data_IF_144995421784
#
_entry.id   IF_144995421784
#
_cell.length_a   1.000
_cell.length_b   1.000
_cell.length_c   1.000
_cell.angle_alpha   90.00
_cell.angle_beta   90.00
_cell.angle_gamma   90.00
#
_symmetry.space_group_name_H-M   'P 1'
#
loop_
_entity.id
_entity.type
_entity.pdbx_description
1 polymer ?
#
# COMPACT_ATOMS: atom_id res chain seq x y z
N UNK A 1 -33.71 -11.51 10.80
CA UNK A 1 -32.99 -11.14 10.32
C UNK A 1 -33.17 -9.50 10.46
N UNK A 2 -31.74 -8.64 10.81
CA UNK A 2 -31.98 -7.09 11.63
C UNK A 2 -31.76 -6.22 9.53
N UNK A 3 -32.41 -5.39 9.66
CA UNK A 3 -32.01 -4.12 8.80
C UNK A 3 -31.65 -3.13 8.61
N UNK A 4 -30.29 -2.04 8.26
CA UNK A 4 -29.78 -1.06 8.44
C UNK A 4 -30.34 -0.19 7.48
N UNK A 5 -30.89 0.68 7.46
CA UNK A 5 -31.40 1.81 6.67
C UNK A 5 -30.32 2.74 6.14
N UNK A 6 -29.88 3.37 5.40
CA UNK A 6 -28.73 4.56 5.49
C UNK A 6 -30.24 6.00 4.82
N UNK A 7 -29.19 6.83 4.70
CA UNK A 7 -30.01 8.25 4.77
C UNK A 7 -30.64 8.68 3.75
N UNK A 8 -29.60 7.81 2.30
CA UNK A 8 -30.55 7.87 0.90
C UNK A 8 -31.87 6.84 0.73
N UNK A 9 -32.20 6.09 1.73
CA UNK A 9 -32.90 5.12 1.56
C UNK A 9 -32.64 3.82 1.67
N UNK A 10 -31.49 3.17 1.24
CA UNK A 10 -31.16 2.12 0.78
C UNK A 10 -31.15 1.18 2.46
N UNK A 11 -30.98 -0.33 1.52
CA UNK A 11 -31.19 -1.23 3.13
C UNK A 11 -30.26 -2.60 2.77
N UNK A 12 -28.98 -2.81 4.06
CA UNK A 12 -28.20 -3.86 4.34
C UNK A 12 -29.05 -4.24 5.74
N UNK A 13 -29.38 -6.16 4.58
CA UNK A 13 -30.19 -7.19 5.66
C UNK A 13 -29.10 -7.47 6.05
N UNK A 14 -29.36 -8.05 7.54
CA UNK A 14 -28.29 -9.40 8.13
C UNK A 14 -29.42 -10.35 8.49
N UNK A 15 -28.55 -11.74 8.38
CA UNK A 15 -29.26 -12.70 9.37
C UNK A 15 -28.45 -13.79 10.36
N UNK A 16 -28.90 -14.19 11.49
CA UNK A 16 -27.93 -14.40 12.45
C UNK A 16 -28.49 -15.67 12.32
N UNK A 17 -27.58 -16.95 13.56
CA UNK A 17 -28.05 -18.06 13.89
C UNK A 17 -28.84 -17.95 15.16
N UNK A 18 -28.84 -18.72 16.05
CA UNK A 18 -29.63 -19.02 17.20
C UNK A 18 -28.60 -18.70 18.42
N UNK A 19 -27.38 -18.99 17.99
CA UNK A 19 -26.22 -18.22 18.72
C UNK A 19 -25.97 -17.06 18.63
N UNK A 20 -26.33 -15.76 17.68
CA UNK A 20 -26.43 -14.59 17.37
C UNK A 20 -24.73 -14.89 16.55
N UNK A 21 -24.88 -15.52 15.43
CA UNK A 21 -23.40 -15.72 14.53
C UNK A 21 -24.35 -15.04 13.42
N UNK A 22 -23.53 -13.98 12.68
CA UNK A 22 -23.61 -13.43 11.25
C UNK A 22 -23.65 -14.30 10.33
N UNK A 23 -24.96 -15.32 9.88
CA UNK A 23 -24.81 -15.89 8.43
C UNK A 23 -25.48 -15.78 7.24
N UNK A 24 -25.23 -14.48 6.99
CA UNK A 24 -25.32 -13.88 6.11
C UNK A 24 -25.66 -12.40 6.03
N UNK A 25 -25.41 -11.83 5.22
CA UNK A 25 -25.59 -10.01 4.86
C UNK A 25 -25.74 -10.17 3.41
N UNK A 26 -26.90 -9.06 2.81
CA UNK A 26 -27.14 -8.93 1.86
C UNK A 26 -27.39 -7.55 2.00
N UNK A 27 -26.16 -6.70 0.48
CA UNK A 27 -26.01 -5.47 0.48
C UNK A 27 -27.63 -4.45 -0.09
N UNK A 28 -26.78 -3.40 -0.56
CA UNK A 28 -27.94 -2.79 -1.00
C UNK A 28 -28.32 -3.11 -2.52
N UNK A 29 -27.67 -3.70 -3.12
CA UNK A 29 -27.95 -4.44 -4.90
C UNK A 29 -28.73 -5.31 -4.69
N UNK A 30 -28.54 -6.25 -3.64
CA UNK A 30 -29.07 -7.79 -3.43
C UNK A 30 -28.08 -8.51 -3.37
N UNK A 31 -27.11 -8.31 -3.61
CA UNK A 31 -25.72 -9.44 -3.25
C UNK A 31 -25.33 -9.86 -1.89
N UNK A 32 -25.26 -10.98 -2.08
CA UNK A 32 -25.32 -11.70 -0.56
C UNK A 32 -24.19 -12.88 -0.49
N UNK A 33 -23.95 -12.39 1.04
CA UNK A 33 -22.46 -12.99 1.27
C UNK A 33 -22.89 -13.87 2.31
N UNK A 34 -22.60 -14.95 2.63
CA UNK A 34 -22.94 -15.94 3.89
C UNK A 34 -21.67 -16.51 4.65
N UNK A 35 -21.73 -16.89 5.74
CA UNK A 35 -20.92 -17.33 7.11
C UNK A 35 -21.26 -18.54 7.62
N UNK A 36 -20.42 -19.59 7.74
CA UNK A 36 -20.45 -20.68 8.36
C UNK A 36 -19.54 -20.40 9.63
N UNK A 37 -19.91 -21.38 10.55
CA UNK A 37 -18.93 -21.33 12.12
C UNK A 37 -18.67 -22.90 12.30
N UNK A 38 -17.59 -22.83 13.38
CA UNK A 38 -18.07 -24.11 13.62
C UNK A 38 -18.43 -24.06 14.96
N UNK A 39 -18.49 -25.54 15.28
CA UNK A 39 -19.29 -25.91 16.99
C UNK A 39 -19.11 -24.89 17.83
N UNK A 40 -18.07 -24.08 18.01
CA UNK A 40 -17.64 -23.20 19.07
C UNK A 40 -17.88 -21.24 18.28
N UNK A 41 -18.22 -21.66 17.54
CA UNK A 41 -18.82 -20.42 16.64
C UNK A 41 -17.42 -19.10 16.28
N UNK A 42 -16.17 -20.64 15.72
CA UNK A 42 -15.63 -19.52 14.86
C UNK A 42 -15.74 -19.63 13.41
N UNK A 43 -15.33 -18.20 13.25
CA UNK A 43 -15.99 -18.27 11.46
C UNK A 43 -15.06 -19.51 10.40
N UNK A 44 -15.64 -20.06 10.23
CA UNK A 44 -14.77 -21.35 9.22
C UNK A 44 -14.86 -21.23 7.91
N UNK A 45 -16.05 -20.64 7.24
CA UNK A 45 -16.36 -19.98 5.95
C UNK A 45 -17.12 -19.07 5.02
N UNK A 46 -16.11 -17.83 4.62
CA UNK A 46 -17.20 -17.06 4.15
C UNK A 46 -17.49 -17.35 2.30
N UNK A 47 -18.62 -17.20 1.64
CA UNK A 47 -18.70 -17.40 0.73
C UNK A 47 -19.36 -16.03 -0.18
N UNK A 48 -19.09 -15.74 -1.41
CA UNK A 48 -19.53 -14.03 -1.64
C UNK A 48 -20.53 -14.86 -2.65
N UNK A 49 -20.66 -13.35 -3.21
CA UNK A 49 -22.10 -13.35 -3.81
C UNK A 49 -21.86 -13.70 -5.31
N UNK A 50 -20.73 -13.85 -5.70
CA UNK A 50 -20.32 -14.69 -6.81
C UNK A 50 -20.13 -15.81 -6.65
N UNK A 51 -20.07 -16.78 -5.50
CA UNK A 51 -19.85 -17.69 -5.36
C UNK A 51 -18.91 -18.41 -4.96
N UNK A 52 -17.61 -17.49 -4.79
CA UNK A 52 -16.00 -17.71 -4.60
C UNK A 52 -16.28 -17.83 -3.02
N UNK A 53 -15.58 -18.33 -2.07
CA UNK A 53 -15.41 -18.67 -0.91
C UNK A 53 -13.44 -19.24 -0.10
N UNK A 54 -13.35 -18.52 0.65
CA UNK A 54 -12.84 -18.55 1.58
C UNK A 54 -13.19 -19.75 2.99
N UNK A 55 -12.19 -20.38 3.28
CA UNK A 55 -12.04 -21.14 4.87
C UNK A 55 -11.21 -20.71 5.89
N UNK A 56 -11.18 -21.20 6.61
CA UNK A 56 -9.90 -21.00 8.33
C UNK A 56 -10.33 -22.06 8.96
N UNK A 57 -9.10 -22.73 9.64
CA UNK A 57 -9.26 -24.10 10.13
C UNK A 57 -8.81 -23.41 11.57
N UNK A 58 -8.96 -24.25 12.79
CA UNK A 58 -8.73 -23.71 14.05
C UNK A 58 -7.98 -25.39 14.89
N UNK A 59 -7.29 -24.78 15.75
CA UNK A 59 -6.62 -25.75 17.06
C UNK A 59 -7.73 -25.81 17.89
N UNK A 60 -7.42 -26.46 18.74
CA UNK A 60 -8.75 -26.91 20.07
C UNK A 60 -8.39 -25.62 20.55
N UNK A 61 -7.31 -24.31 21.09
CA UNK A 61 -7.20 -23.52 21.95
C UNK A 61 -7.59 -22.08 20.85
N UNK A 62 -8.45 -22.29 19.42
CA UNK A 62 -8.99 -21.19 18.75
C UNK A 62 -8.09 -20.82 18.47
N UNK A 63 -6.64 -21.21 17.85
CA UNK A 63 -5.65 -20.49 16.85
C UNK A 63 -6.00 -20.81 15.49
N UNK A 64 -5.69 -19.68 15.17
CA UNK A 64 -5.89 -20.13 13.07
C UNK A 64 -4.64 -21.02 12.72
N UNK A 65 -4.71 -22.30 12.48
CA UNK A 65 -4.06 -23.18 12.12
C UNK A 65 -3.63 -23.18 10.75
N UNK A 66 -4.80 -23.04 9.47
CA UNK A 66 -5.11 -22.75 8.20
C UNK A 66 -6.05 -21.89 7.34
N UNK A 67 -5.54 -21.59 6.62
CA UNK A 67 -5.91 -20.49 5.83
C UNK A 67 -6.37 -20.79 4.11
N UNK A 68 -7.39 -21.26 3.72
CA UNK A 68 -7.57 -21.65 2.39
C UNK A 68 -8.14 -20.42 1.38
N UNK A 69 -7.93 -19.77 0.59
CA UNK A 69 -8.25 -18.47 -0.67
C UNK A 69 -9.47 -19.08 -1.55
N UNK A 70 -9.88 -18.22 -2.03
CA UNK A 70 -10.89 -18.78 -3.22
C UNK A 70 -10.38 -19.40 -3.92
N UNK A 71 -9.28 -19.57 -4.55
CA UNK A 71 -8.47 -20.19 -5.63
C UNK A 71 -8.33 -21.92 -4.89
N UNK A 72 -8.01 -21.88 -3.51
CA UNK A 72 -8.02 -23.26 -3.29
C UNK A 72 -6.77 -23.25 -2.87
N UNK A 73 -5.95 -22.18 -2.86
CA UNK A 73 -4.34 -22.32 -1.87
C UNK A 73 -4.73 -22.06 -0.76
N UNK A 74 -3.69 -22.71 0.10
CA UNK A 74 -3.60 -22.54 1.41
C UNK A 74 -2.19 -22.52 1.78
N UNK A 75 -2.38 -21.41 2.94
CA UNK A 75 -1.61 -20.75 3.67
C UNK A 75 -1.70 -21.71 5.45
N UNK A 76 -0.56 -21.92 5.99
CA UNK A 76 -0.38 -22.75 7.47
C UNK A 76 -0.26 -22.25 8.35
N UNK A 77 -0.42 -21.94 9.75
CA UNK A 77 0.25 -21.27 10.69
C UNK A 77 0.54 -22.39 12.32
N UNK A 78 1.53 -22.23 12.82
CA UNK A 78 2.15 -22.69 13.58
C UNK A 78 2.34 -22.31 14.82
N UNK A 79 1.74 -22.82 16.20
CA UNK A 79 1.76 -21.92 17.52
C UNK A 79 3.00 -22.78 18.13
N UNK A 80 3.16 -21.82 19.28
CA UNK A 80 4.04 -22.83 20.47
C UNK A 80 2.90 -23.33 21.96
N UNK A 81 3.51 -23.56 22.50
CA UNK A 81 2.44 -23.88 23.53
C UNK A 81 1.65 -22.94 24.87
N UNK A 82 2.35 -21.42 24.69
CA UNK A 82 2.06 -20.30 25.02
C UNK A 82 1.03 -19.54 23.57
N UNK A 83 0.95 -20.10 23.00
CA UNK A 83 -0.04 -19.79 21.62
C UNK A 83 0.49 -18.46 20.91
N UNK A 84 1.92 -17.93 20.70
CA UNK A 84 2.64 -17.26 20.25
C UNK A 84 3.11 -18.24 18.98
N UNK A 85 2.65 -17.51 17.61
CA UNK A 85 2.71 -17.97 16.18
C UNK A 85 4.32 -18.06 15.99
N UNK A 86 4.75 -19.07 15.55
CA UNK A 86 6.10 -19.43 15.50
C UNK A 86 6.48 -19.98 14.02
N UNK A 87 5.70 -19.89 13.39
CA UNK A 87 6.12 -19.97 11.71
C UNK A 87 5.01 -19.66 10.96
N UNK A 88 4.85 -19.44 9.74
CA UNK A 88 3.73 -19.24 8.83
C UNK A 88 4.62 -19.63 7.30
N UNK A 89 3.51 -20.88 6.83
CA UNK A 89 3.91 -21.69 5.92
C UNK A 89 2.91 -20.88 4.40
N UNK A 90 3.47 -20.29 3.56
CA UNK A 90 2.51 -19.71 2.87
C UNK A 90 2.53 -20.72 1.32
N UNK A 91 1.93 -20.65 0.66
CA UNK A 91 0.61 -21.39 -0.19
C UNK A 91 1.75 -21.85 -1.36
N UNK A 92 3.15 -21.43 -1.29
CA UNK A 92 4.25 -22.40 -2.08
C UNK A 92 5.05 -23.14 -1.24
N UNK A 93 4.81 -22.77 0.05
CA UNK A 93 5.86 -23.65 1.08
C UNK A 93 6.76 -23.30 1.44
N UNK A 94 6.83 -21.87 1.43
CA UNK A 94 7.98 -21.06 1.78
C UNK A 94 7.64 -20.53 3.16
N UNK A 95 8.71 -20.86 4.16
CA UNK A 95 8.41 -20.73 5.73
C UNK A 95 9.20 -19.39 6.45
N UNK A 96 8.26 -18.50 6.77
CA UNK A 96 9.04 -17.30 7.81
C UNK A 96 8.38 -18.27 9.21
N UNK A 97 9.20 -17.91 10.16
CA UNK A 97 9.34 -18.01 12.03
C UNK A 97 9.65 -17.23 12.61
N UNK A 98 9.57 -17.10 13.59
CA UNK A 98 9.61 -16.10 14.64
C UNK A 98 9.93 -16.69 15.60
N UNK A 99 10.96 -16.16 16.37
CA UNK A 99 11.75 -16.56 18.20
C UNK A 99 10.69 -15.44 19.03
N UNK A 100 10.46 -15.67 19.77
CA UNK A 100 10.39 -14.80 21.05
C UNK A 100 11.39 -14.69 22.62
N UNK A 101 11.40 -13.76 22.98
CA UNK A 101 12.04 -13.12 24.54
C UNK A 101 10.90 -14.13 25.46
N UNK A 102 11.18 -14.00 26.80
CA UNK A 102 10.49 -14.65 28.01
C UNK A 102 9.15 -13.41 28.10
N UNK A 103 9.46 -12.58 27.68
CA UNK A 103 8.38 -11.27 27.66
C UNK A 103 7.51 -11.28 26.40
N UNK A 104 7.52 -12.20 25.52
CA UNK A 104 7.05 -12.48 24.46
C UNK A 104 6.89 -11.34 23.26
N UNK A 105 8.39 -10.75 23.30
CA UNK A 105 8.32 -9.76 22.21
C UNK A 105 9.08 -10.51 21.07
N UNK A 106 9.33 -9.99 19.79
CA UNK A 106 9.93 -10.88 18.97
C UNK A 106 11.16 -10.81 18.75
N UNK A 107 12.19 -11.45 18.79
CA UNK A 107 13.92 -11.12 19.10
C UNK A 107 14.28 -11.31 17.80
N UNK A 108 13.64 -12.58 16.96
CA UNK A 108 14.10 -12.73 15.66
C UNK A 108 13.11 -12.75 14.30
N UNK A 109 13.24 -12.65 13.26
CA UNK A 109 12.23 -12.81 12.30
C UNK A 109 13.52 -13.78 10.92
N UNK A 110 13.27 -15.32 10.83
CA UNK A 110 13.62 -15.49 9.48
C UNK A 110 12.58 -15.99 8.47
N UNK A 111 12.85 -15.48 7.12
CA UNK A 111 12.59 -15.56 5.95
C UNK A 111 12.27 -16.65 5.29
N UNK A 112 12.09 -16.94 4.52
CA UNK A 112 11.89 -17.96 3.52
C UNK A 112 12.88 -18.91 2.74
N UNK A 113 14.09 -17.61 2.62
CA UNK A 113 15.29 -17.68 2.36
C UNK A 113 16.11 -18.20 3.07
N UNK A 114 15.63 -18.01 4.64
CA UNK A 114 16.68 -18.36 5.71
C UNK A 114 17.34 -17.03 6.33
N UNK A 115 17.02 -15.73 5.38
CA UNK A 115 17.62 -14.43 5.71
C UNK A 115 17.09 -14.57 7.05
N UNK A 116 17.89 -13.60 8.39
CA UNK A 116 17.38 -13.23 9.80
C UNK A 116 17.85 -11.83 9.87
N UNK A 117 16.48 -11.72 10.61
CA UNK A 117 16.76 -10.19 11.45
C UNK A 117 16.23 -10.12 12.54
N UNK A 118 17.12 -9.28 13.12
CA UNK A 118 17.10 -9.65 14.61
C UNK A 118 16.62 -8.38 15.30
N UNK A 119 16.22 -8.53 16.54
CA UNK A 119 15.41 -7.73 17.42
C UNK A 119 16.28 -7.58 18.87
N UNK A 120 16.04 -6.35 19.78
CA UNK A 120 16.66 -6.61 20.98
C UNK A 120 15.40 -5.07 21.40
N UNK A 121 15.34 -5.65 22.74
CA UNK A 121 14.11 -4.34 23.37
C UNK A 121 14.99 -4.18 24.96
N UNK A 122 14.87 -3.41 25.13
CA UNK A 122 14.81 -2.93 26.93
C UNK A 122 13.85 -3.25 27.93
N UNK A 123 14.16 -3.37 29.12
CA UNK A 123 13.19 -3.55 30.23
C UNK A 123 11.77 -3.11 30.18
N UNK A 124 11.65 -2.29 29.51
CA UNK A 124 10.26 -1.70 29.72
C UNK A 124 9.71 -1.96 27.64
N UNK A 125 10.12 -3.00 27.26
CA UNK A 125 9.74 -3.28 25.96
C UNK A 125 9.79 -2.41 24.76
N UNK A 126 11.08 -0.87 24.94
CA UNK A 126 11.07 -0.59 24.01
C UNK A 126 11.98 -1.28 23.02
N UNK A 127 11.95 -1.21 21.78
CA UNK A 127 12.88 -1.65 20.94
C UNK A 127 14.08 -0.80 20.78
N UNK A 128 15.25 -1.58 21.35
CA UNK A 128 16.28 -0.62 21.18
C UNK A 128 17.27 -1.20 19.92
N UNK A 129 17.35 -2.16 19.42
CA UNK A 129 18.17 -2.09 18.03
C UNK A 129 17.10 -3.35 16.78
N UNK A 130 17.19 -3.05 15.86
CA UNK A 130 17.27 -3.65 14.58
C UNK A 130 18.36 -4.25 14.08
N UNK A 131 19.00 -5.81 13.10
CA UNK A 131 20.10 -5.82 12.56
C UNK A 131 19.75 -6.59 11.70
N UNK A 132 19.85 -6.38 10.38
CA UNK A 132 19.36 -6.91 9.21
C UNK A 132 20.15 -8.36 8.96
N UNK A 133 20.14 -9.18 8.31
CA UNK A 133 20.40 -10.32 7.36
C UNK A 133 21.92 -10.19 6.84
N UNK A 134 22.36 -9.00 6.62
CA UNK A 134 23.68 -8.26 6.30
C UNK A 134 24.89 -8.03 7.49
N UNK A 135 24.21 -7.97 8.98
CA UNK A 135 24.69 -6.96 10.15
C UNK A 135 24.67 -5.72 10.18
N UNK A 136 23.78 -4.94 9.04
CA UNK A 136 23.44 -3.60 9.57
C UNK A 136 23.00 -3.44 10.60
N UNK A 137 22.95 -2.66 11.35
CA UNK A 137 22.23 -2.30 12.85
C UNK A 137 22.12 -1.25 12.86
N UNK A 138 20.72 -1.08 12.88
CA UNK A 138 19.92 0.63 13.46
C UNK A 138 19.61 0.29 14.87
N UNK A 139 19.99 1.52 16.17
CA UNK A 139 19.75 1.54 17.35
C UNK A 139 18.75 2.66 17.64
N UNK A 140 17.97 2.69 18.85
CA UNK A 140 16.90 3.39 19.36
C UNK A 140 17.49 3.82 20.82
N UNK A 141 17.31 4.77 21.21
CA UNK A 141 17.00 5.18 22.07
C UNK A 141 15.99 6.19 22.92
N UNK A 142 15.74 6.14 23.92
CA UNK A 142 14.33 6.39 24.25
C UNK A 142 14.83 7.48 25.81
N UNK A 143 13.70 8.19 25.87
CA UNK A 143 13.21 8.83 27.19
C UNK A 143 13.17 8.32 28.29
N UNK A 144 12.56 8.92 29.07
CA UNK A 144 11.89 8.24 30.96
C UNK A 144 10.64 7.75 30.64
N UNK A 145 10.43 8.71 29.85
CA UNK A 145 8.62 8.78 29.19
C UNK A 145 8.43 7.69 28.29
N UNK A 146 9.24 7.23 27.57
CA UNK A 146 8.93 6.17 26.70
C UNK A 146 9.01 6.50 25.39
N UNK A 147 9.35 8.10 25.00
CA UNK A 147 9.62 8.34 23.63
C UNK A 147 10.60 8.26 23.30
N UNK A 148 10.93 8.31 21.99
CA UNK A 148 12.35 8.07 21.04
C UNK A 148 12.90 9.30 21.00
N UNK A 149 14.29 9.27 21.84
CA UNK A 149 14.74 10.37 21.75
C UNK A 149 15.96 10.50 21.09
N UNK A 150 16.68 9.42 20.35
CA UNK A 150 17.59 9.21 19.09
C UNK A 150 16.99 7.46 18.63
N UNK A 151 17.70 8.26 17.03
CA UNK A 151 18.14 6.82 16.24
C UNK A 151 19.26 7.24 15.48
N UNK A 152 20.28 6.03 15.59
CA UNK A 152 21.40 5.38 15.37
C UNK A 152 21.40 5.13 13.81
N UNK A 153 22.01 4.74 12.99
CA UNK A 153 21.02 4.82 11.79
C UNK A 153 22.84 3.69 11.38
N UNK A 154 22.85 2.97 10.43
CA UNK A 154 23.55 1.86 10.24
C UNK A 154 24.73 2.05 9.33
N UNK A 155 24.76 3.16 9.27
CA UNK A 155 26.59 4.33 8.81
C UNK A 155 26.52 5.09 9.96
N UNK A 156 26.09 5.14 10.81
CA UNK A 156 26.22 5.94 12.58
C UNK A 156 25.56 6.93 12.15
N UNK A 157 24.96 7.73 11.34
CA UNK A 157 24.61 9.16 11.46
C UNK A 157 23.22 9.52 12.56
N UNK A 158 23.06 9.93 13.27
CA UNK A 158 22.66 10.18 14.76
C UNK A 158 21.83 10.98 14.00
N UNK A 159 19.87 10.41 14.39
CA UNK A 159 18.71 11.75 14.66
C UNK A 159 18.44 11.50 15.96
N UNK A 160 18.34 12.54 16.33
CA UNK A 160 17.69 12.89 17.78
C UNK A 160 15.97 13.60 17.70
N UNK A 161 15.19 13.45 18.71
CA UNK A 161 14.07 14.16 19.03
C UNK A 161 14.04 14.85 20.15
N UNK A 162 12.87 15.81 20.49
CA UNK A 162 12.97 16.56 21.58
C UNK A 162 11.18 16.62 21.55
N UNK A 163 10.59 16.73 22.74
CA UNK A 163 9.42 16.29 23.03
C UNK A 163 8.44 17.78 24.15
N UNK A 164 7.73 18.39 24.07
CA UNK A 164 7.08 18.85 25.59
C UNK A 164 6.83 17.62 26.53
N UNK A 165 5.98 18.77 27.45
CA UNK A 165 5.10 17.81 28.08
C UNK A 165 4.07 17.15 28.19
N UNK A 166 3.60 17.22 27.05
CA UNK A 166 2.02 16.76 26.71
C UNK A 166 2.73 14.97 25.73
N UNK A 167 4.00 15.36 25.33
CA UNK A 167 4.61 13.96 24.31
C UNK A 167 4.72 14.36 22.90
N UNK A 168 4.53 15.96 22.32
CA UNK A 168 4.51 16.79 20.89
C UNK A 168 5.82 16.69 20.55
N UNK A 169 6.39 16.38 19.42
CA UNK A 169 7.81 16.80 18.84
C UNK A 169 8.08 17.70 18.59
N UNK A 170 9.01 18.30 19.30
CA UNK A 170 9.19 20.33 19.12
C UNK A 170 10.78 20.10 18.19
N UNK A 171 11.53 19.21 18.31
CA UNK A 171 12.60 19.33 17.58
C UNK A 171 12.71 18.09 17.08
N UNK A 172 13.11 17.87 15.79
CA UNK A 172 14.19 16.92 15.58
C UNK A 172 15.68 17.61 14.72
N UNK A 173 16.97 16.99 15.22
CA UNK A 173 17.64 17.30 14.69
C UNK A 173 18.25 15.70 13.48
N UNK A 174 19.13 15.73 12.69
CA UNK A 174 19.70 15.23 11.35
C UNK A 174 21.40 15.37 11.63
N UNK A 175 21.65 14.22 11.91
CA UNK A 175 23.61 14.05 12.13
C UNK A 175 24.39 15.45 11.51
N UNK A 176 23.83 16.08 10.44
CA UNK A 176 24.69 16.87 9.97
C UNK A 176 24.45 18.21 9.79
N UNK A 177 23.98 18.79 11.31
CA UNK A 177 23.52 19.71 12.14
C UNK A 177 21.93 20.53 11.48
N UNK A 178 21.08 20.13 10.91
CA UNK A 178 19.95 20.54 10.14
C UNK A 178 19.06 20.17 11.25
N UNK A 179 18.19 21.12 11.16
CA UNK A 179 17.16 20.94 12.36
C UNK A 179 15.40 21.07 12.04
N UNK A 180 14.74 20.24 12.02
CA UNK A 180 13.40 21.02 12.17
C UNK A 180 12.19 21.01 13.72
N UNK A 181 12.05 22.44 13.55
CA UNK A 181 10.97 22.72 15.02
C UNK A 181 9.63 22.65 14.61
N UNK A 182 9.03 22.05 15.72
CA UNK A 182 7.46 22.21 15.41
C UNK A 182 6.59 22.77 16.62
N UNK A 183 5.84 23.33 16.25
CA UNK A 183 4.56 24.17 17.55
C UNK A 183 3.55 23.91 16.95
N UNK A 184 2.58 23.85 18.28
CA UNK A 184 1.22 23.30 18.55
C UNK A 184 0.52 24.09 19.17
N UNK A 185 -1.00 23.97 18.40
CA UNK A 185 -1.91 24.76 19.62
C UNK A 185 -2.14 24.40 21.15
N UNK A 186 -3.40 24.73 22.01
CA UNK A 186 -3.38 24.20 23.21
C UNK A 186 -4.40 22.99 22.90
N UNK A 187 -4.75 23.00 22.08
CA UNK A 187 -5.69 21.53 21.46
C UNK A 187 -4.54 20.57 20.57
N UNK A 188 -3.19 20.77 20.49
CA UNK A 188 -2.56 19.31 19.93
C UNK A 188 -2.30 19.49 18.66
N UNK A 189 -2.83 20.78 17.85
CA UNK A 189 -2.71 20.92 16.79
C UNK A 189 -1.73 21.47 16.23
N UNK A 190 -0.85 21.07 15.17
CA UNK A 190 0.88 21.53 14.81
C UNK A 190 0.23 23.39 13.87
N UNK A 191 0.70 24.17 14.06
CA UNK A 191 0.99 25.54 13.83
C UNK A 191 1.71 25.79 12.74
N UNK A 192 3.22 25.03 13.10
CA UNK A 192 4.12 25.91 12.31
C UNK A 192 4.97 24.55 12.39
N UNK A 193 5.78 24.82 11.32
CA UNK A 193 7.06 23.92 11.03
C UNK A 193 8.50 24.94 10.69
N UNK A 194 9.30 24.86 11.19
CA UNK A 194 10.33 25.53 10.51
C UNK A 194 11.65 24.85 10.59
N UNK A 195 12.10 25.05 9.24
CA UNK A 195 13.70 24.65 8.79
C UNK A 195 14.72 25.82 8.34
N UNK A 196 15.85 25.26 8.07
CA UNK A 196 16.53 26.32 7.30
C UNK A 196 16.25 26.73 6.30
N UNK A 197 15.13 25.59 5.19
CA UNK A 197 14.29 25.93 4.09
C UNK A 197 12.91 26.91 4.16
N UNK A 198 12.71 27.05 5.31
CA UNK A 198 11.78 28.30 5.81
C UNK A 198 10.93 27.89 6.82
N UNK A 199 9.84 28.80 6.90
CA UNK A 199 8.38 28.03 8.09
C UNK A 199 7.25 28.33 7.31
N UNK A 200 6.93 27.01 7.46
CA UNK A 200 5.45 26.68 7.11
C UNK A 200 4.34 27.20 8.43
N UNK A 201 3.40 27.92 8.24
CA UNK A 201 2.20 27.82 8.92
C UNK A 201 1.00 27.36 8.92
N UNK A 202 -0.28 26.58 10.25
CA UNK A 202 -0.94 26.16 9.58
C UNK A 202 -2.25 26.75 10.56
N UNK A 203 -3.70 27.49 10.08
CA UNK A 203 -4.34 27.87 11.40
C UNK A 203 -5.59 26.37 10.55
N UNK A 204 -6.79 26.91 12.02
CA UNK A 204 -7.52 26.24 11.67
C UNK A 204 -8.64 26.93 12.73
N UNK A 205 -9.63 26.40 12.57
CA UNK A 205 -10.80 27.33 12.85
C UNK A 205 -11.64 26.67 14.42
N UNK A 206 -12.22 27.00 14.89
CA UNK A 206 -12.97 26.36 16.35
C UNK A 206 -13.45 25.18 16.43
N UNK A 207 -13.50 24.49 15.17
CA UNK A 207 -13.77 22.63 15.01
C UNK A 207 -12.95 21.86 14.82
N UNK A 208 -11.59 22.83 14.96
CA UNK A 208 -10.55 21.88 14.34
C UNK A 208 -9.88 21.87 13.19
N UNK A 209 -10.81 22.24 11.89
CA UNK A 209 -10.50 22.15 10.78
C UNK A 209 -9.70 22.91 9.92
N UNK A 210 -8.34 22.45 9.25
CA UNK A 210 -7.60 23.26 8.85
C UNK A 210 -7.99 24.55 7.86
N UNK A 211 -8.29 25.44 8.20
CA UNK A 211 -8.79 26.83 7.33
C UNK A 211 -7.56 27.24 6.25
N UNK A 212 -6.24 27.31 6.51
CA UNK A 212 -5.18 27.79 5.91
C UNK A 212 -4.15 27.07 5.95
N UNK A 213 -2.91 26.91 5.09
CA UNK A 213 -1.84 26.73 5.03
C UNK A 213 -0.85 27.49 4.45
N UNK A 214 0.26 28.74 5.18
CA UNK A 214 0.86 29.56 4.13
C UNK A 214 2.24 28.49 4.43
N UNK A 215 3.56 28.57 2.78
CA UNK A 215 4.26 27.84 2.48
C UNK A 215 5.34 29.04 2.94
N UNK A 216 6.51 28.22 2.95
CA UNK A 216 8.15 28.97 3.29
C UNK A 216 7.91 30.29 2.46
N UNK A 217 7.15 30.23 1.26
CA UNK A 217 7.56 31.80 0.44
C UNK A 217 6.80 33.27 0.44
N UNK A 218 5.55 32.70 1.98
CA UNK A 218 4.23 33.22 2.56
C UNK A 218 3.05 33.28 1.10
N UNK A 219 3.28 32.25 0.58
CA UNK A 219 1.88 31.59 0.00
C UNK A 219 1.10 31.22 0.68
N UNK A 220 -0.29 31.89 0.62
CA UNK A 220 -1.56 31.02 1.57
C UNK A 220 -2.71 30.32 0.60
N UNK A 221 -2.65 28.70 0.74
CA UNK A 221 -3.74 28.01 0.19
C UNK A 221 -5.33 28.13 1.74
N UNK A 222 -6.34 28.67 1.24
CA UNK A 222 -7.31 28.10 2.40
C UNK A 222 -8.72 27.56 1.83
N UNK A 223 -8.94 27.36 3.13
CA UNK A 223 -10.30 25.90 2.64
C UNK A 223 -11.21 26.33 3.65
N UNK A 224 -12.81 26.48 3.06
CA UNK A 224 -13.70 26.25 3.44
C UNK A 224 -14.55 24.61 4.10
N UNK A 225 -15.68 24.94 4.68
CA UNK A 225 -15.55 23.21 5.13
C UNK A 225 -17.73 23.37 5.32
N UNK A 226 -18.19 22.63 5.15
CA UNK A 226 -19.62 22.64 5.28
C UNK A 226 -19.85 21.99 7.07
N UNK A 227 -21.09 22.05 7.60
CA UNK A 227 -21.27 21.66 8.99
C UNK A 227 -20.69 20.01 9.64
N UNK A 228 -20.62 19.56 8.38
CA UNK A 228 -20.15 18.01 8.33
C UNK A 228 -18.60 17.83 8.46
N UNK A 229 -18.24 18.60 8.16
CA UNK A 229 -17.12 18.80 7.99
C UNK A 229 -16.09 18.48 6.23
N UNK A 230 -17.15 18.20 5.79
CA UNK A 230 -16.65 18.29 4.05
C UNK A 230 -16.10 19.33 3.73
N UNK A 231 -14.97 19.63 2.85
CA UNK A 231 -14.33 20.53 2.15
C UNK A 231 -15.32 21.08 0.78
N UNK A 232 -15.58 22.39 1.85
CA UNK A 232 -16.55 23.16 0.37
C UNK A 232 -15.53 24.11 -0.45
N UNK A 233 -14.67 24.85 -0.41
CA UNK A 233 -13.65 24.87 -1.28
C UNK A 233 -12.15 25.14 -0.99
N UNK A 234 -11.27 25.00 -2.20
CA UNK A 234 -9.78 25.15 -1.69
C UNK A 234 -9.18 26.56 -2.73
N UNK A 235 -8.71 27.71 -2.03
CA UNK A 235 -8.49 28.91 -2.79
C UNK A 235 -6.75 28.93 -3.01
N UNK A 236 -6.77 29.66 -3.72
CA UNK A 236 -5.06 29.40 -4.07
C UNK A 236 -4.54 30.83 -3.88
N UNK A 237 -3.26 31.02 -3.88
CA UNK A 237 -2.53 31.95 -3.39
C UNK A 237 -2.69 33.25 -4.95
N UNK A 238 -3.43 32.91 -6.06
CA UNK A 238 -3.14 33.43 -6.87
C UNK A 238 -5.11 34.01 -7.12
N UNK A 239 -6.08 33.94 -6.08
CA UNK A 239 -7.41 33.95 -5.38
C UNK A 239 -8.19 32.88 -6.54
N UNK A 240 -8.06 31.70 -6.80
CA UNK A 240 -8.65 30.82 -7.92
C UNK A 240 -8.81 30.14 -7.00
N UNK A 241 -10.29 29.30 -7.01
CA UNK A 241 -10.76 28.48 -6.29
C UNK A 241 -11.48 27.80 -6.78
N UNK A 242 -11.41 26.14 -6.15
CA UNK A 242 -11.78 24.79 -7.08
C UNK A 242 -12.78 24.73 -5.25
N UNK A 243 -14.00 24.59 -6.04
CA UNK A 243 -15.59 24.46 -5.31
C UNK A 243 -15.85 22.87 -5.24
N UNK A 244 -16.34 21.92 -3.86
CA UNK A 244 -16.77 20.64 -3.66
C UNK A 244 -18.28 20.94 -3.91
N UNK A 245 -18.74 19.79 -4.19
CA UNK A 245 -20.26 19.75 -3.57
C UNK A 245 -20.71 17.89 -3.46
N UNK A 246 -21.01 17.62 -2.11
CA UNK A 246 -21.85 16.70 -1.22
C UNK A 246 -22.86 16.52 -1.51
N UNK A 247 -23.54 15.21 -1.34
CA UNK A 247 -24.91 14.88 -1.11
C UNK A 247 -24.82 13.66 0.39
N UNK A 248 -26.18 13.63 0.45
CA UNK A 248 -26.56 13.42 1.96
C UNK A 248 -26.14 11.96 2.47
N UNK A 249 -25.15 11.50 1.48
CA UNK A 249 -23.94 10.28 2.58
C UNK A 249 -23.03 11.03 2.30
N UNK A 250 -22.50 12.51 2.28
CA UNK A 250 -21.19 12.82 2.62
C UNK A 250 -20.06 12.10 1.23
N UNK A 251 -20.99 11.84 -0.05
CA UNK A 251 -19.83 11.43 -0.93
C UNK A 251 -19.85 12.61 -1.87
N UNK A 252 -18.90 13.36 -2.48
CA UNK A 252 -18.26 14.12 -3.64
C UNK A 252 -19.34 13.67 -4.61
N UNK A 253 -20.34 14.99 -5.29
CA UNK A 253 -20.97 14.53 -6.06
C UNK A 253 -20.83 16.29 -7.42
N UNK A 254 -19.79 16.98 -7.32
CA UNK A 254 -19.27 17.51 -7.98
C UNK A 254 -18.32 18.40 -7.41
N UNK A 255 -17.31 18.86 -8.31
CA UNK A 255 -16.12 19.71 -8.52
C UNK A 255 -15.81 20.85 -9.75
N UNK A 256 -15.96 22.17 -9.34
CA UNK A 256 -15.47 23.02 -10.31
C UNK A 256 -14.56 23.20 -10.31
N UNK A 257 -13.26 22.95 -11.48
CA UNK A 257 -12.24 23.49 -11.65
C UNK A 257 -11.99 25.00 -11.21
N UNK A 258 -10.14 24.86 -11.61
CA UNK A 258 -9.81 26.50 -11.63
C UNK A 258 -10.69 27.31 -13.03
N UNK A 259 -11.11 26.54 -13.88
CA UNK A 259 -10.65 26.96 -15.15
C UNK A 259 -12.54 27.37 -15.43
N UNK A 260 -13.31 26.84 -14.44
CA UNK A 260 -14.74 26.89 -14.29
C UNK A 260 -15.16 25.73 -14.61
N UNK A 261 -14.30 24.50 -15.29
CA UNK A 261 -15.10 23.05 -16.03
C UNK A 261 -15.91 22.45 -14.77
N UNK A 262 -17.20 21.74 -14.51
CA UNK A 262 -17.85 20.90 -13.59
C UNK A 262 -17.47 19.40 -13.63
N UNK A 263 -16.70 18.70 -13.00
CA UNK A 263 -16.77 17.36 -13.12
C UNK A 263 -17.87 16.99 -11.98
N UNK A 264 -18.78 16.28 -12.47
CA UNK A 264 -19.54 15.22 -11.95
C UNK A 264 -19.34 14.04 -11.57
N UNK A 265 -19.86 13.63 -10.80
CA UNK A 265 -20.09 12.03 -10.16
C UNK A 265 -21.08 11.67 -9.78
N UNK A 266 -21.41 10.33 -9.98
CA UNK A 266 -22.66 9.58 -9.51
C UNK A 266 -22.51 8.09 -9.14
N UNK A 267 -23.04 7.60 -7.94
CA UNK A 267 -22.49 6.56 -7.51
C UNK A 267 -23.98 5.59 -7.46
N UNK A 268 -24.00 4.27 -7.54
CA UNK A 268 -24.54 3.11 -7.33
C UNK A 268 -25.03 3.05 -5.43
N UNK A 269 -25.58 2.53 -5.30
CA UNK A 269 -26.47 2.06 -3.72
C UNK A 269 -25.41 1.66 -2.86
N UNK A 270 -24.68 0.81 -3.63
CA UNK A 270 -23.02 0.74 -2.10
C UNK A 270 -22.30 1.89 -2.30
N UNK A 271 -22.41 2.89 -3.55
CA UNK A 271 -21.43 4.03 -2.90
C UNK A 271 -19.95 3.65 -3.78
N UNK A 272 -20.44 2.99 -4.92
CA UNK A 272 -19.24 3.10 -6.17
C UNK A 272 -19.52 3.76 -7.19
N UNK A 273 -18.72 4.85 -7.69
CA UNK A 273 -19.03 5.46 -8.51
C UNK A 273 -19.01 4.59 -10.39
N UNK A 274 -20.49 5.27 -10.78
CA UNK A 274 -21.11 4.38 -11.57
C UNK A 274 -20.65 5.31 -13.01
N UNK A 275 -20.76 6.43 -12.52
CA UNK A 275 -20.46 7.50 -13.65
C UNK A 275 -19.40 8.79 -12.91
N UNK A 276 -18.60 9.46 -14.49
CA UNK A 276 -18.08 10.73 -14.31
C UNK A 276 -18.37 11.76 -15.41
N UNK A 277 -18.98 12.75 -15.54
CA UNK A 277 -18.88 13.84 -16.75
C UNK A 277 -17.98 14.91 -16.18
N UNK A 278 -17.08 14.81 -17.25
CA UNK A 278 -16.46 16.20 -17.25
C UNK A 278 -16.62 16.86 -18.54
N UNK A 279 -16.49 18.31 -18.58
CA UNK A 279 -16.99 18.91 -20.04
C UNK A 279 -17.62 17.86 -21.06
N UNK A 280 -17.51 17.82 -21.85
CA UNK A 280 -17.75 16.85 -23.16
C UNK A 280 -17.40 15.25 -22.46
N UNK A 281 -16.98 14.90 -22.00
CA UNK A 281 -16.53 13.06 -21.60
C UNK A 281 -17.23 12.93 -20.68
N UNK A 282 -17.76 11.73 -21.21
CA UNK A 282 -18.32 10.90 -19.95
C UNK A 282 -17.84 9.59 -19.71
N UNK A 283 -17.29 9.69 -18.47
CA UNK A 283 -16.60 8.10 -18.53
C UNK A 283 -18.04 6.99 -17.41
N UNK A 284 -18.32 5.85 -17.58
CA UNK A 284 -19.21 5.00 -17.07
C UNK A 284 -18.46 3.56 -16.68
N UNK A 285 -18.86 2.70 -15.56
CA UNK A 285 -18.49 2.46 -14.71
C UNK A 285 -18.99 0.62 -14.52
N UNK A 286 -18.83 -0.24 -14.76
CA UNK A 286 -19.94 -1.46 -14.61
C UNK A 286 -18.61 -2.31 -13.28
N UNK A 287 -19.55 -3.00 -12.62
CA UNK A 287 -19.09 -3.83 -11.36
C UNK A 287 -19.70 -5.09 -11.37
N UNK A 288 -19.06 -6.42 -11.21
CA UNK A 288 -19.57 -7.72 -10.62
C UNK A 288 -20.04 -7.36 -9.50
N UNK A 289 -20.84 -8.55 -9.16
CA UNK A 289 -21.22 -8.86 -7.44
C UNK A 289 -20.66 -8.48 -6.76
N UNK A 290 -19.43 -8.79 -6.36
CA UNK A 290 -18.23 -8.94 -5.38
C UNK A 290 -17.42 -7.61 -5.39
N UNK A 291 -17.86 -6.61 -6.37
CA UNK A 291 -17.33 -5.15 -6.42
C UNK A 291 -15.99 -5.12 -7.21
N UNK A 292 -15.49 -6.05 -7.98
CA UNK A 292 -14.55 -5.69 -9.06
C UNK A 292 -15.12 -5.27 -10.62
N UNK A 293 -14.25 -3.89 -10.78
CA UNK A 293 -14.75 -3.48 -11.83
C UNK A 293 -14.88 -3.98 -13.22
N UNK A 294 -15.92 -4.31 -13.84
CA UNK A 294 -15.82 -5.27 -15.36
C UNK A 294 -15.77 -4.32 -16.32
N UNK A 295 -16.21 -3.19 -16.53
CA UNK A 295 -16.05 -2.46 -17.68
C UNK A 295 -15.97 -1.08 -17.33
N UNK A 296 -15.03 0.09 -17.47
CA UNK A 296 -14.52 1.48 -17.89
C UNK A 296 -14.84 1.60 -19.49
N UNK A 297 -16.01 2.75 -19.76
CA UNK A 297 -15.89 2.98 -20.82
C UNK A 297 -16.22 4.47 -20.81
N UNK A 298 -15.58 5.37 -21.64
CA UNK A 298 -15.29 6.86 -21.93
C UNK A 298 -15.44 7.03 -23.14
N UNK A 299 -16.92 7.86 -23.28
CA UNK A 299 -17.43 8.41 -24.75
C UNK A 299 -16.83 9.83 -24.51
N UNK A 300 -16.05 10.37 -25.55
CA UNK A 300 -16.15 12.09 -25.98
C UNK A 300 -15.78 11.90 -27.63
N UNK A 301 -14.38 12.34 -28.38
CA UNK A 301 -13.90 12.65 -28.97
C UNK A 301 -13.78 11.21 -30.53
N UNK A 302 -13.27 10.09 -28.96
CA UNK A 302 -13.09 9.32 -29.39
C UNK A 302 -13.59 8.49 -28.27
N UNK A 303 -14.21 7.12 -28.32
CA UNK A 303 -14.59 6.31 -27.72
C UNK A 303 -13.39 5.12 -27.01
N UNK A 304 -13.32 5.30 -26.12
CA UNK A 304 -12.07 4.05 -25.05
C UNK A 304 -13.50 3.10 -24.33
N UNK A 305 -12.79 1.90 -24.12
CA UNK A 305 -13.62 1.25 -23.36
C UNK A 305 -12.72 0.37 -23.12
N UNK A 306 -12.98 -0.42 -21.75
CA UNK A 306 -11.94 -1.26 -21.05
C UNK A 306 -12.66 -2.41 -20.31
N UNK A 307 -12.74 -3.71 -20.45
CA UNK A 307 -13.21 -4.47 -19.68
C UNK A 307 -12.73 -5.90 -19.42
N UNK A 308 -12.70 -6.03 -18.04
CA UNK A 308 -11.65 -6.88 -17.37
C UNK A 308 -12.64 -8.23 -16.97
N UNK A 309 -11.75 -9.44 -16.97
CA UNK A 309 -12.20 -10.70 -16.45
C UNK A 309 -11.33 -10.71 -14.92
N UNK A 310 -11.66 -11.54 -13.81
CA UNK A 310 -11.08 -11.61 -12.99
C UNK A 310 -11.22 -13.42 -12.63
N UNK A 311 -10.00 -13.63 -11.71
CA UNK A 311 -10.11 -14.77 -11.11
C UNK A 311 -10.88 -15.10 -9.79
N UNK A 312 -11.29 -15.78 -8.87
CA UNK A 312 -11.78 -16.23 -7.81
C UNK A 312 -11.02 -15.70 -6.65
N UNK A 313 -9.93 -14.81 -6.78
CA UNK A 313 -9.41 -14.40 -5.80
C UNK A 313 -9.66 -12.28 -5.95
N UNK A 314 -9.98 -12.24 -7.04
CA UNK A 314 -10.18 -10.85 -7.44
C UNK A 314 -8.87 -10.06 -8.31
N UNK A 315 -7.91 -11.11 -8.70
CA UNK A 315 -6.50 -10.96 -9.68
C UNK A 315 -7.65 -10.56 -11.21
N UNK A 316 -6.97 -9.96 -11.81
CA UNK A 316 -7.30 -9.36 -13.41
C UNK A 316 -6.81 -10.75 -14.10
N UNK A 317 -7.35 -11.42 -14.57
CA UNK A 317 -6.86 -12.57 -15.49
C UNK A 317 -7.03 -11.84 -17.11
N UNK A 318 -7.79 -11.04 -17.28
CA UNK A 318 -8.14 -10.72 -19.08
C UNK A 318 -8.67 -8.97 -18.28
N UNK A 319 -8.02 -8.18 -19.65
CA UNK A 319 -8.17 -7.23 -20.24
C UNK A 319 -8.52 -6.87 -21.70
N UNK A 320 -9.63 -6.19 -21.74
CA UNK A 320 -9.93 -5.80 -23.19
C UNK A 320 -10.08 -4.20 -23.44
N UNK A 321 -9.17 -4.03 -24.31
CA UNK A 321 -9.46 -1.94 -24.50
C UNK A 321 -10.22 -2.28 -26.01
N UNK A 322 -11.10 -1.66 -25.88
CA UNK A 322 -11.59 -1.22 -27.70
C UNK A 322 -11.44 0.46 -27.66
N UNK A 323 -10.65 1.02 -28.57
CA UNK A 323 -10.47 2.16 -29.30
C UNK A 323 -10.56 2.40 -30.43
N UNK A 324 -11.96 3.41 -30.75
CA UNK A 324 -11.81 4.25 -32.06
C UNK A 324 -12.50 2.00 -32.90
N UNK A 325 -13.10 1.21 -32.21
CA UNK A 325 -13.23 -0.03 -32.89
C UNK A 325 -12.30 -0.83 -33.24
N UNK A 326 -11.01 -0.45 -32.98
CA UNK A 326 -9.99 -1.80 -32.82
C UNK A 326 -10.02 -2.01 -31.44
N UNK A 327 -9.54 -3.28 -31.28
CA UNK A 327 -9.61 -4.31 -29.99
C UNK A 327 -8.21 -4.88 -29.80
N UNK A 328 -8.01 -4.44 -28.12
CA UNK A 328 -6.53 -5.37 -27.87
C UNK A 328 -7.02 -6.00 -26.76
N UNK A 329 -6.59 -7.09 -26.67
CA UNK A 329 -6.52 -8.17 -25.31
C UNK A 329 -5.38 -8.54 -24.50
N UNK A 330 -5.67 -8.59 -23.56
CA UNK A 330 -4.67 -9.22 -22.73
C UNK A 330 -4.70 -9.96 -21.57
N UNK A 331 -3.92 -11.22 -21.46
CA UNK A 331 -4.30 -12.14 -20.48
C UNK A 331 -3.14 -12.07 -19.30
N UNK A 332 -3.48 -12.20 -18.07
CA UNK A 332 -2.50 -12.53 -17.21
C UNK A 332 -2.83 -13.46 -16.32
N UNK A 333 -1.98 -14.37 -15.98
CA UNK A 333 -1.40 -15.35 -14.74
C UNK A 333 -0.85 -15.01 -13.50
N UNK A 334 -1.24 -15.80 -12.17
CA UNK A 334 -0.37 -15.61 -11.15
C UNK A 334 -0.24 -16.68 -10.37
N UNK A 335 0.63 -16.10 -9.72
CA UNK A 335 1.14 -17.62 -8.51
C UNK A 335 0.76 -17.44 -7.42
N UNK A 336 -0.04 -18.66 -6.84
CA UNK A 336 -0.68 -18.85 -5.13
C UNK A 336 -0.48 -17.97 -4.40
N UNK A 337 0.85 -16.94 -4.63
CA UNK A 337 0.85 -15.74 -3.59
C UNK A 337 0.40 -14.29 -4.19
N UNK A 338 -0.17 -14.32 -5.03
CA UNK A 338 -0.92 -13.14 -6.31
C UNK A 338 0.23 -12.73 -7.12
N UNK A 339 1.56 -13.21 -7.00
CA UNK A 339 2.67 -12.62 -8.08
C UNK A 339 2.02 -12.89 -9.20
N UNK A 340 2.25 -11.55 -10.17
CA UNK A 340 2.46 -11.79 -11.66
C UNK A 340 2.90 -13.05 -12.47
N UNK A 341 3.09 -13.79 -13.17
CA UNK A 341 3.66 -15.19 -13.51
C UNK A 341 3.79 -14.98 -15.31
N UNK A 342 2.75 -14.49 -15.99
CA UNK A 342 2.37 -14.33 -17.06
C UNK A 342 2.06 -12.74 -17.62
N UNK A 343 1.89 -12.23 -18.53
CA UNK A 343 1.33 -11.07 -19.26
C UNK A 343 1.59 -11.90 -20.82
N UNK A 344 0.81 -11.38 -21.45
CA UNK A 344 0.25 -11.97 -23.00
C UNK A 344 -0.92 -11.14 -23.84
N UNK A 345 -0.36 -9.83 -24.34
CA UNK A 345 -1.24 -9.30 -25.49
C UNK A 345 -1.29 -9.82 -26.82
N UNK A 346 -2.81 -9.68 -27.29
CA UNK A 346 -3.12 -9.93 -28.37
C UNK A 346 -2.40 -10.00 -29.75
N UNK A 347 -1.53 -9.02 -29.88
CA UNK A 347 -0.55 -8.52 -30.64
C UNK A 347 0.58 -9.74 -30.64
N UNK A 348 0.78 -10.51 -30.04
CA UNK A 348 1.84 -11.64 -30.05
C UNK A 348 3.29 -11.11 -28.74
N UNK A 349 2.97 -9.55 -27.85
CA UNK A 349 3.64 -9.52 -27.40
C UNK A 349 4.03 -10.44 -25.93
N UNK A 350 4.87 -10.81 -25.06
CA UNK A 350 4.71 -11.55 -23.78
C UNK A 350 5.92 -11.04 -22.46
N UNK A 351 5.29 -11.59 -21.79
CA UNK A 351 6.29 -11.30 -20.53
C UNK A 351 5.83 -12.75 -19.82
N UNK A 352 7.50 -13.20 -18.77
CA UNK A 352 6.90 -14.05 -18.14
C UNK A 352 7.84 -13.64 -16.55
N UNK A 353 7.36 -13.96 -15.50
CA UNK A 353 7.83 -14.03 -14.61
C UNK A 353 8.37 -14.99 -13.79
N UNK A 354 9.65 -15.06 -13.15
CA UNK A 354 9.78 -15.93 -11.84
C UNK A 354 10.24 -15.55 -10.48
N UNK A 355 9.80 -15.72 -9.72
CA UNK A 355 10.07 -15.39 -7.94
C UNK A 355 11.36 -16.46 -7.23
N UNK A 356 11.59 -15.65 -6.32
CA UNK A 356 11.96 -16.94 -5.40
C UNK A 356 11.22 -16.89 -4.07
N UNK A 357 11.30 -17.87 -3.08
CA UNK A 357 10.61 -18.11 -1.84
C UNK A 357 10.39 -16.25 -0.91
N UNK A 358 10.78 -15.33 -1.45
CA UNK A 358 10.92 -14.61 -0.49
C UNK A 358 10.29 -13.33 -1.26
N UNK A 359 9.96 -13.93 -2.56
CA UNK A 359 8.97 -12.67 -3.73
C UNK A 359 9.71 -11.97 -3.97
N UNK A 360 11.44 -11.97 -4.54
CA UNK A 360 12.25 -11.70 -5.21
C UNK A 360 12.13 -12.50 -6.61
N UNK A 361 11.81 -11.11 -7.73
CA UNK A 361 12.22 -11.67 -9.31
C UNK A 361 13.33 -12.12 -9.52
N UNK A 362 13.32 -13.26 -9.89
CA UNK A 362 14.64 -13.94 -10.20
C UNK A 362 14.75 -13.69 -11.96
N UNK A 363 13.43 -13.53 -12.61
CA UNK A 363 13.83 -13.90 -14.38
C UNK A 363 12.25 -13.12 -14.49
N UNK A 364 12.57 -12.57 -15.54
CA UNK A 364 12.01 -11.66 -16.72
C UNK A 364 12.33 -12.34 -18.41
N UNK A 365 11.18 -13.14 -18.44
CA UNK A 365 11.61 -13.07 -20.26
C UNK A 365 10.37 -12.12 -21.08
N UNK A 366 10.60 -11.49 -21.90
CA UNK A 366 10.06 -10.82 -22.95
C UNK A 366 10.35 -11.60 -24.17
N UNK A 367 9.26 -11.91 -24.99
CA UNK A 367 8.49 -12.18 -26.30
C UNK A 367 8.15 -10.92 -26.71
N UNK A 368 9.26 -10.69 -27.69
CA UNK A 368 8.90 -9.87 -28.64
C UNK A 368 7.62 -9.58 -30.20
N UNK A 369 7.16 -9.47 -30.56
CA UNK A 369 6.49 -9.14 -31.60
C UNK A 369 6.98 -9.42 -32.93
N UNK A 370 8.72 -8.94 -32.98
CA UNK A 370 9.61 -9.33 -33.92
C UNK A 370 10.21 -10.68 -33.90
N UNK A 371 9.72 -11.48 -32.76
CA UNK A 371 10.11 -12.71 -32.72
C UNK A 371 11.24 -12.56 -31.75
N UNK A 372 12.19 -11.67 -31.27
CA UNK A 372 13.38 -11.44 -30.61
C UNK A 372 12.67 -11.68 -29.25
N UNK A 373 13.39 -12.48 -28.18
CA UNK A 373 13.44 -12.57 -27.02
C UNK A 373 14.42 -12.34 -26.13
N UNK A 374 14.35 -11.67 -25.21
CA UNK A 374 15.04 -11.54 -24.03
C UNK A 374 14.80 -12.03 -22.83
N UNK A 375 15.82 -12.25 -22.30
CA UNK A 375 15.43 -13.02 -20.27
C UNK A 375 16.23 -12.24 -19.73
N UNK A 376 15.80 -11.64 -19.16
CA UNK A 376 16.83 -10.55 -17.49
C UNK A 376 17.01 -11.67 -16.50
N UNK A 377 17.66 -11.96 -16.27
CA UNK A 377 18.13 -12.48 -15.00
C UNK A 377 18.46 -11.51 -13.52
N UNK A 378 17.69 -11.58 -12.57
CA UNK A 378 17.87 -11.07 -11.41
C UNK A 378 18.74 -11.74 -10.27
N UNK A 379 19.64 -11.56 -9.28
CA UNK A 379 20.25 -11.65 -8.31
C UNK A 379 19.96 -10.61 -6.64
N UNK A 380 19.89 -11.39 -5.71
CA UNK A 380 19.49 -10.23 -4.58
C UNK A 380 20.90 -10.77 -3.29
N UNK A 381 21.28 -9.64 -2.67
CA UNK A 381 21.43 -10.30 -1.49
C UNK A 381 20.94 -10.41 -0.20
N UNK A 382 21.01 -10.73 1.01
CA UNK A 382 20.55 -11.27 1.86
C UNK A 382 19.15 -10.28 2.64
N UNK A 383 19.65 -8.84 2.18
CA UNK A 383 18.30 -8.10 2.68
C UNK A 383 17.89 -7.77 1.74
N UNK A 384 17.40 -8.86 0.71
CA UNK A 384 16.54 -8.84 -0.81
C UNK A 384 16.54 -7.27 -1.71
N UNK A 385 18.17 -7.05 -1.46
CA UNK A 385 18.18 -6.21 -2.20
C UNK A 385 18.48 -6.25 -3.91
N UNK A 386 18.11 -6.04 -4.77
CA UNK A 386 19.04 -6.22 -6.60
C UNK A 386 20.28 -6.01 -6.38
N UNK A 387 21.29 -7.00 -6.48
CA UNK A 387 22.86 -7.00 -6.99
C UNK A 387 22.99 -6.70 -7.79
N UNK A 388 22.11 -7.36 -9.08
CA UNK A 388 22.72 -7.70 -9.97
C UNK A 388 21.65 -7.98 -11.09
N UNK A 389 21.74 -7.38 -12.45
CA UNK A 389 20.64 -8.24 -13.36
C UNK A 389 21.67 -7.67 -14.99
N UNK A 390 21.06 -9.42 -15.48
CA UNK A 390 21.76 -9.75 -16.95
C UNK A 390 20.70 -10.18 -17.91
N UNK A 391 21.31 -9.78 -19.10
CA UNK A 391 20.13 -10.40 -20.65
C UNK A 391 21.62 -11.36 -21.05
N UNK A 392 22.75 -11.75 -20.66
CA UNK A 392 23.71 -12.09 -21.20
C UNK A 392 24.66 -11.67 -21.83
N UNK A 393 23.97 -10.98 -22.20
CA UNK A 393 25.11 -9.70 -23.66
C UNK A 393 25.60 -8.19 -22.37
N UNK A 394 24.40 -7.93 -21.42
CA UNK A 394 24.99 -6.76 -20.89
C UNK A 394 24.97 -6.98 -19.45
N UNK A 395 25.97 -6.57 -18.51
CA UNK A 395 25.35 -6.95 -16.82
C UNK A 395 25.29 -5.63 -16.31
N UNK A 396 24.67 -5.51 -15.66
CA UNK A 396 24.16 -4.51 -14.01
C UNK A 396 24.46 -5.27 -13.14
N UNK A 397 25.30 -4.59 -12.46
CA UNK A 397 25.80 -4.48 -11.02
C UNK A 397 25.12 -3.47 -10.05
N UNK A 398 24.44 -3.58 -8.78
CA UNK A 398 24.45 -2.57 -8.17
C UNK A 398 25.19 -2.67 -6.80
N UNK A 399 25.21 -1.52 -5.78
CA UNK A 399 25.67 -1.83 -4.58
C UNK A 399 25.32 -0.56 -4.01
N UNK A 400 25.34 -1.01 -2.52
CA UNK A 400 24.43 -0.18 -1.59
C UNK A 400 25.12 0.30 -0.63
N UNK A 401 25.20 0.90 0.25
CA UNK A 401 25.16 1.37 1.62
C UNK A 401 25.14 0.54 3.03
N UNK A 402 25.05 0.92 4.03
CA UNK A 402 24.66 0.50 5.34
C UNK A 402 23.59 0.50 5.02
N UNK A 403 22.67 1.91 4.98
CA UNK A 403 21.27 2.28 5.05
C UNK A 403 20.39 1.51 3.95
N UNK A 404 21.16 0.86 3.00
CA UNK A 404 20.18 0.37 2.17
C UNK A 404 19.84 1.53 0.73
N UNK A 405 20.45 2.43 0.93
CA UNK A 405 20.78 3.55 -0.41
C UNK A 405 21.21 2.83 -1.75
N UNK A 406 21.37 2.92 -2.49
CA UNK A 406 21.83 2.62 -3.92
C UNK A 406 22.95 3.52 -4.01
N UNK A 407 24.26 3.05 -3.72
CA UNK A 407 25.72 4.27 -3.79
C UNK A 407 26.14 4.09 -5.47
N UNK A 408 25.83 3.14 -6.18
CA UNK A 408 26.81 2.82 -7.36
C UNK A 408 25.36 1.32 -8.25
N UNK A 409 25.40 1.43 -9.55
CA UNK A 409 25.29 1.13 -10.72
C UNK A 409 26.23 1.16 -11.41
N UNK A 410 26.71 0.18 -12.39
CA UNK A 410 27.55 -0.21 -12.99
C UNK A 410 26.85 -1.02 -14.25
N UNK A 411 26.97 -0.57 -15.47
CA UNK A 411 26.85 -1.35 -16.78
C UNK A 411 27.91 -1.64 -17.27
N UNK A 412 28.04 -3.14 -17.44
CA UNK A 412 29.01 -3.56 -18.86
C UNK A 412 28.29 -4.40 -19.75
N UNK A 413 28.84 -3.74 -21.05
CA UNK A 413 28.26 -4.28 -21.95
C UNK A 413 29.38 -4.44 -23.26
N UNK A 414 29.22 -5.15 -24.05
CA UNK A 414 30.06 -5.42 -24.88
C UNK A 414 30.31 -4.68 -26.13
N UNK A 415 28.84 -3.51 -26.73
CA UNK A 415 28.77 -2.83 -27.17
C UNK A 415 29.05 -1.01 -26.35
N UNK A 416 29.38 -0.92 -25.27
CA UNK A 416 28.97 0.19 -24.48
C UNK A 416 30.33 0.25 -23.52
N UNK A 417 31.24 -0.83 -23.19
CA UNK A 417 32.06 -1.11 -22.36
C UNK A 417 31.78 -0.73 -20.68
N UNK A 418 32.43 -0.51 -20.22
CA UNK A 418 31.48 0.13 -18.64
C UNK A 418 31.79 1.17 -18.49
N UNK A 419 30.02 1.43 -18.14
CA UNK A 419 29.36 2.48 -17.78
C UNK A 419 29.28 2.38 -15.95
N UNK A 420 29.33 3.70 -15.31
CA UNK A 420 29.09 3.37 -13.58
C UNK A 420 28.50 4.96 -13.21
N UNK A 421 27.29 4.78 -12.88
CA UNK A 421 26.96 5.76 -11.75
C UNK A 421 27.12 5.80 -10.39
N UNK A 422 27.07 6.91 -10.03
CA UNK A 422 27.43 6.96 -8.40
C UNK A 422 26.50 8.38 -7.66
N UNK A 423 25.97 7.87 -6.95
CA UNK A 423 24.94 8.13 -5.92
C UNK A 423 25.50 8.89 -4.89
N UNK A 424 25.35 9.86 -4.02
CA UNK A 424 25.53 10.09 -2.79
C UNK A 424 23.96 11.14 -1.44
N UNK A 425 24.25 10.69 -0.49
CA UNK A 425 22.70 10.45 0.38
C UNK A 425 23.62 11.69 1.73
N UNK A 426 22.21 12.24 1.68
CA UNK A 426 22.71 13.11 2.76
C UNK A 426 22.32 12.04 4.33
N UNK A 427 22.26 12.59 5.59
CA UNK A 427 21.99 11.61 6.56
C UNK A 427 20.35 11.35 7.01
N UNK A 428 19.62 12.01 5.90
CA UNK A 428 18.21 11.89 6.00
C UNK A 428 17.87 11.00 4.56
N UNK A 429 19.28 10.08 4.23
CA UNK A 429 18.48 9.17 2.91
C UNK A 429 18.51 10.26 1.88
N UNK A 430 18.57 11.62 1.66
CA UNK A 430 18.07 12.16 0.34
C UNK A 430 19.31 12.37 -0.32
N UNK A 431 18.90 12.23 -2.00
CA UNK A 431 19.84 12.22 -2.64
C UNK A 431 20.62 13.65 -2.82
N UNK A 432 21.78 13.55 -2.52
CA UNK A 432 22.33 15.19 -2.67
C UNK A 432 23.52 15.10 -3.92
N UNK A 433 24.05 13.79 -4.95
CA UNK A 433 24.70 14.11 -5.85
C UNK A 433 24.75 12.91 -6.64
N UNK A 434 24.84 13.26 -8.00
CA UNK A 434 24.86 12.03 -8.97
C UNK A 434 25.80 12.10 -10.01
N UNK A 435 26.81 11.30 -10.40
CA UNK A 435 27.83 11.40 -11.21
C UNK A 435 27.51 10.10 -12.12
N UNK A 436 27.26 10.29 -13.24
CA UNK A 436 27.45 9.30 -14.52
C UNK A 436 28.52 8.97 -15.26
#
# INVERSE_FOLDING_TARGET
>A
MVRQIAADGTETAYAYDALGNLVGQTDELGNQTTFSYTAESLLERVTYANGASQSLSYDLAGNIIGETDAEGNAKQYQYDKANRLIAVVDELGGKTSYAYDAMDHIVQVTDALRHATKYTYDKDGNLTSETDALGNRVQYAYTPEGWLSSVTKADSAVMTFEYDKTGALTRQNVGDGQSVTSSYNEIGKLTEVSSEAGTIRYQYNEQGFLISVENVNGDVVSYTYDAYGNKTSMTYPDSRTVSYTYDAMNRMVGVVGLDGETTSYVYDAVGRRIQTVSGNMTTRYAYDSVGNLTEQATSSASDIAFRYSYDRNGYITGEKRTENGTETENSYAYSALGELTSFLQSTGYGESYAYDKAGNMLEKAIIGTDGQNVTLKMAYNAANQLTGMTNGQSKIAYSYDKNGSLIQKTLTSKTYGKLTDRYAYDALDQLTSYVG
#
